data_IF_100139230594
#
_entry.id   IF_100139230594
#
_cell.length_a   1.000
_cell.length_b   1.000
_cell.length_c   1.000
_cell.angle_alpha   90.00
_cell.angle_beta   90.00
_cell.angle_gamma   90.00
#
_symmetry.space_group_name_H-M   'P 1'
#
loop_
_entity.id
_entity.type
_entity.pdbx_description
1 polymer ?
#
# COMPACT_ATOMS: atom_id res chain seq x y z
N UNK A 1 46.62 10.59 16.12
CA UNK A 1 45.86 9.92 15.09
C UNK A 1 44.83 10.27 14.07
N UNK A 2 45.04 10.15 12.74
CA UNK A 2 44.41 11.07 12.10
C UNK A 2 43.15 10.14 11.87
N UNK A 3 41.91 11.14 12.05
CA UNK A 3 40.17 10.86 11.25
C UNK A 3 40.69 10.45 9.50
N UNK A 4 40.40 9.71 9.20
CA UNK A 4 40.17 9.25 7.63
C UNK A 4 38.81 9.84 7.25
N UNK A 5 39.01 10.78 6.05
CA UNK A 5 37.44 11.17 6.12
C UNK A 5 37.05 10.26 5.07
N UNK A 6 35.78 9.85 5.13
CA UNK A 6 34.83 9.31 4.24
C UNK A 6 34.98 9.51 2.35
N UNK A 7 35.54 10.86 2.19
CA UNK A 7 35.81 11.18 0.60
C UNK A 7 37.11 10.45 0.32
N UNK A 8 37.98 10.03 0.93
CA UNK A 8 38.71 9.53 -0.11
C UNK A 8 38.68 8.26 -0.71
N UNK A 9 37.77 7.26 0.53
CA UNK A 9 36.94 5.88 -0.03
C UNK A 9 36.47 5.93 -1.46
N UNK A 10 35.93 7.33 -2.21
CA UNK A 10 35.30 7.17 -3.39
C UNK A 10 36.28 6.99 -4.58
N UNK A 11 37.64 8.19 -3.97
CA UNK A 11 38.60 8.00 -5.12
C UNK A 11 39.78 7.01 -5.73
N UNK A 12 39.36 6.18 -4.84
CA UNK A 12 40.83 5.33 -5.09
C UNK A 12 40.10 3.79 -6.26
N UNK A 13 39.40 3.54 -6.09
CA UNK A 13 38.66 2.72 -6.78
C UNK A 13 38.17 3.46 -9.03
N UNK A 14 39.15 4.16 -9.18
CA UNK A 14 39.40 4.96 -10.78
C UNK A 14 40.57 4.84 -11.06
N UNK A 15 41.64 3.86 -10.95
CA UNK A 15 42.44 3.65 -11.99
C UNK A 15 43.07 2.74 -12.07
N UNK A 16 42.52 1.69 -12.73
CA UNK A 16 43.67 0.59 -13.64
C UNK A 16 42.83 0.09 -14.71
N UNK A 17 43.28 0.52 -15.65
CA UNK A 17 43.22 0.15 -17.31
C UNK A 17 44.33 -0.29 -18.01
N UNK A 18 45.36 -1.12 -17.82
CA UNK A 18 46.41 -1.23 -18.54
C UNK A 18 45.83 -2.32 -20.12
N UNK A 19 45.81 -2.36 -21.02
CA UNK A 19 45.80 -2.80 -22.11
C UNK A 19 46.26 -3.91 -22.53
N UNK A 20 45.68 -4.73 -23.04
CA UNK A 20 46.16 -6.20 -23.96
C UNK A 20 45.68 -5.98 -25.45
N UNK A 21 46.21 -5.83 -25.84
CA UNK A 21 45.71 -6.18 -27.50
C UNK A 21 46.23 -7.70 -27.96
N UNK A 22 45.70 -7.91 -28.27
CA UNK A 22 45.51 -9.72 -29.19
C UNK A 22 44.56 -10.23 -30.08
N UNK A 23 44.86 -10.68 -31.17
CA UNK A 23 43.88 -10.86 -32.57
C UNK A 23 43.21 -11.57 -32.25
N UNK A 24 42.45 -11.59 -33.99
CA UNK A 24 41.37 -12.46 -33.16
C UNK A 24 40.74 -13.43 -33.72
N UNK A 25 39.79 -14.72 -33.47
CA UNK A 25 39.95 -16.10 -33.65
C UNK A 25 37.99 -15.90 -34.08
N UNK A 26 37.56 -16.31 -35.28
CA UNK A 26 36.28 -16.18 -35.21
C UNK A 26 35.28 -17.76 -34.44
N UNK A 27 34.77 -17.58 -34.10
CA UNK A 27 33.48 -18.00 -34.59
C UNK A 27 31.97 -18.22 -33.72
N UNK A 28 30.81 -18.03 -33.78
CA UNK A 28 29.76 -18.35 -33.39
C UNK A 28 29.01 -16.96 -32.92
N UNK A 29 28.45 -16.05 -33.88
CA UNK A 29 27.20 -15.34 -33.67
C UNK A 29 25.79 -16.38 -32.96
N UNK A 30 25.85 -15.98 -31.81
CA UNK A 30 24.33 -15.88 -31.16
C UNK A 30 23.71 -14.71 -30.14
N UNK A 31 23.80 -13.54 -30.82
CA UNK A 31 23.41 -12.63 -30.92
C UNK A 31 21.69 -12.32 -29.62
N UNK A 32 21.77 -12.46 -28.49
CA UNK A 32 20.58 -12.59 -27.60
C UNK A 32 20.66 -10.79 -27.49
N UNK A 33 20.24 -10.42 -27.92
CA UNK A 33 19.37 -9.00 -28.20
C UNK A 33 18.68 -8.87 -26.65
N UNK A 34 19.35 -8.17 -25.83
CA UNK A 34 18.47 -7.79 -24.85
C UNK A 34 17.46 -7.23 -24.96
N UNK A 35 16.50 -7.61 -24.89
CA UNK A 35 14.73 -6.93 -25.27
C UNK A 35 15.15 -5.65 -24.60
N UNK A 36 15.08 -4.53 -24.80
CA UNK A 36 14.41 -2.92 -24.13
C UNK A 36 13.46 -3.34 -23.76
N UNK A 37 12.84 -3.23 -22.19
CA UNK A 37 11.73 -2.81 -21.47
C UNK A 37 11.31 -2.00 -22.43
N UNK A 38 9.74 -2.45 -22.66
CA UNK A 38 8.67 -1.27 -23.28
C UNK A 38 9.06 0.25 -22.35
N UNK A 39 9.55 0.88 -22.63
CA UNK A 39 9.28 2.27 -21.51
C UNK A 39 7.93 2.60 -21.75
N UNK A 40 7.21 2.45 -20.40
CA UNK A 40 5.60 2.09 -20.21
C UNK A 40 5.18 3.82 -20.23
N UNK A 41 4.13 3.60 -21.53
CA UNK A 41 3.89 4.64 -21.80
C UNK A 41 2.93 5.23 -20.49
N UNK A 42 3.50 6.57 -19.85
CA UNK A 42 3.05 7.70 -19.60
C UNK A 42 1.48 7.83 -19.67
N UNK A 43 0.48 7.34 -19.16
CA UNK A 43 -0.96 7.45 -19.00
C UNK A 43 -1.53 9.08 -19.09
N UNK A 44 -2.26 9.36 -19.91
CA UNK A 44 -2.76 10.81 -19.52
C UNK A 44 -2.92 11.26 -18.88
N UNK A 45 -2.81 12.23 -17.75
CA UNK A 45 -2.97 12.88 -16.53
C UNK A 45 -4.65 12.81 -16.98
N UNK A 46 -5.59 12.23 -15.52
CA UNK A 46 -6.98 12.65 -15.55
C UNK A 46 -6.89 13.07 -14.30
N UNK A 47 -7.58 14.41 -14.50
CA UNK A 47 -8.31 15.64 -13.54
C UNK A 47 -9.32 15.15 -12.55
N UNK A 48 -9.93 15.01 -11.31
CA UNK A 48 -11.01 15.17 -10.94
C UNK A 48 -10.79 16.69 -9.23
N UNK A 49 -12.05 17.16 -9.26
CA UNK A 49 -11.74 17.95 -8.24
C UNK A 49 -10.61 18.67 -8.05
N UNK A 50 -9.88 19.42 -9.48
CA UNK A 50 -8.96 20.05 -9.37
C UNK A 50 -9.21 21.25 -8.34
N UNK A 51 -8.30 21.72 -7.43
CA UNK A 51 -8.27 22.90 -7.27
C UNK A 51 -7.78 23.73 -6.98
N UNK A 52 -7.18 25.21 -7.13
CA UNK A 52 -6.47 25.82 -6.76
C UNK A 52 -6.10 26.19 -4.92
N UNK A 53 -4.50 25.50 -4.44
CA UNK A 53 -3.96 25.19 -3.49
C UNK A 53 -4.04 23.97 -2.93
N UNK A 54 -4.59 23.17 -3.89
CA UNK A 54 -4.48 21.64 -3.55
C UNK A 54 -3.11 21.20 -4.22
N UNK A 55 -2.25 20.37 -4.01
CA UNK A 55 -1.13 19.69 -4.61
C UNK A 55 -1.48 18.31 -4.89
N UNK A 56 -1.35 18.18 -6.17
CA UNK A 56 -1.62 16.52 -6.76
C UNK A 56 -0.05 16.19 -7.08
N UNK A 57 -0.55 14.86 -7.15
CA UNK A 57 0.64 14.11 -7.84
C UNK A 57 -0.20 12.53 -8.76
N UNK A 58 0.78 12.64 -9.45
CA UNK A 58 0.22 11.09 -9.94
C UNK A 58 -0.14 9.72 -9.73
N UNK A 59 -0.88 9.16 -9.76
CA UNK A 59 -0.48 7.79 -8.49
C UNK A 59 -0.29 6.56 -10.09
N UNK A 60 1.18 6.12 -9.66
CA UNK A 60 2.14 5.39 -10.69
C UNK A 60 1.86 5.73 -12.16
N UNK A 61 1.01 4.80 -12.93
CA UNK A 61 1.29 4.25 -14.60
C UNK A 61 0.14 4.55 -14.90
N UNK A 62 -1.21 4.87 -13.28
CA UNK A 62 -2.88 4.77 -13.57
C UNK A 62 -3.08 6.38 -14.58
N UNK A 63 -2.39 7.31 -14.54
CA UNK A 63 -3.33 8.52 -14.95
C UNK A 63 -3.67 9.45 -13.91
N UNK A 64 -4.22 8.90 -12.90
CA UNK A 64 -5.32 9.46 -11.73
C UNK A 64 -4.38 10.77 -11.34
N UNK A 65 -4.29 11.91 -11.76
CA UNK A 65 -4.00 12.84 -10.59
C UNK A 65 -4.82 12.87 -9.08
N UNK A 66 -4.08 12.45 -8.30
CA UNK A 66 -4.55 12.07 -6.61
C UNK A 66 -3.78 13.26 -6.10
N UNK A 67 -4.76 13.88 -5.04
CA UNK A 67 -4.41 15.01 -3.70
C UNK A 67 -3.42 14.57 -3.08
N UNK A 68 -2.45 15.40 -2.53
CA UNK A 68 -1.26 15.23 -1.38
C UNK A 68 -1.90 14.25 -0.70
N UNK A 69 -3.14 14.32 -0.04
CA UNK A 69 -4.04 13.95 0.71
C UNK A 69 -4.75 12.96 0.46
N UNK A 70 -5.35 12.08 1.35
CA UNK A 70 -6.06 10.97 1.24
C UNK A 70 -7.27 11.05 1.98
N UNK A 71 -8.55 10.97 1.74
CA UNK A 71 -9.82 10.91 2.29
C UNK A 71 -9.60 10.34 3.65
N UNK A 72 -9.49 9.32 4.28
CA UNK A 72 -9.56 8.16 5.37
C UNK A 72 -10.45 7.70 5.95
N UNK A 73 -11.50 7.02 5.32
CA UNK A 73 -13.18 7.28 5.94
C UNK A 73 -13.26 5.90 7.34
N UNK A 74 -12.44 5.48 7.65
CA UNK A 74 -12.52 4.19 8.87
C UNK A 74 -13.65 4.70 9.41
N UNK A 75 -13.77 6.01 10.02
CA UNK A 75 -14.34 6.35 10.70
C UNK A 75 -16.24 6.46 10.62
N UNK A 76 -16.12 6.74 9.68
CA UNK A 76 -17.38 7.62 8.51
C UNK A 76 -18.72 6.40 8.66
N UNK A 77 -18.91 6.42 9.22
CA UNK A 77 -19.77 4.85 9.70
C UNK A 77 -21.48 5.67 9.68
N UNK A 78 -21.70 7.15 9.82
CA UNK A 78 -22.78 7.07 9.75
C UNK A 78 -23.21 9.08 9.03
N UNK A 79 -24.02 9.75 8.77
CA UNK A 79 -24.05 10.73 8.50
C UNK A 79 -23.70 12.18 9.04
N UNK A 80 -23.39 11.97 10.29
CA UNK A 80 -22.56 13.13 10.93
C UNK A 80 -21.22 13.48 10.34
N UNK A 81 -20.84 12.96 9.53
CA UNK A 81 -19.39 13.02 8.65
C UNK A 81 -19.45 13.59 7.60
N UNK A 82 -21.01 13.98 7.31
CA UNK A 82 -21.14 14.77 5.68
C UNK A 82 -20.08 16.15 5.97
N UNK A 83 -20.34 16.88 7.00
CA UNK A 83 -19.86 18.41 6.70
C UNK A 83 -18.39 17.86 6.86
N UNK A 84 -17.06 17.18 7.41
CA UNK A 84 -16.10 16.43 6.85
C UNK A 84 -15.62 16.77 5.66
N UNK A 85 -16.48 15.20 5.21
CA UNK A 85 -16.51 15.33 3.62
C UNK A 85 -16.85 16.45 2.36
N UNK A 86 -17.51 17.34 2.88
CA UNK A 86 -17.60 18.69 2.35
C UNK A 86 -16.75 19.20 2.27
N UNK A 87 -15.85 19.69 3.83
CA UNK A 87 -14.77 20.35 3.82
C UNK A 87 -12.98 19.50 3.22
N UNK A 88 -13.60 18.55 3.23
CA UNK A 88 -12.18 17.78 2.45
C UNK A 88 -11.97 17.62 1.33
N UNK A 89 -13.58 17.71 0.38
CA UNK A 89 -13.53 17.76 -0.91
C UNK A 89 -13.41 19.11 -1.64
N UNK A 90 -14.06 19.78 -0.38
CA UNK A 90 -14.02 21.58 -1.34
C UNK A 90 -12.42 21.89 -1.09
N UNK A 91 -12.14 21.72 -0.46
CA UNK A 91 -10.30 21.54 -0.85
C UNK A 91 -9.75 21.03 -1.54
N UNK A 92 -10.78 20.13 -2.14
CA UNK A 92 -9.56 19.67 -3.76
C UNK A 92 -8.81 18.07 -3.30
N UNK A 93 -9.34 17.88 -2.29
CA UNK A 93 -8.93 16.15 -1.92
C UNK A 93 -10.06 15.64 -3.18
N UNK A 94 -9.68 14.36 -3.08
CA UNK A 94 -10.04 13.84 -4.42
C UNK A 94 -9.73 12.36 -4.72
N UNK A 95 -9.14 11.62 -3.25
CA UNK A 95 -8.63 9.92 -3.25
C UNK A 95 -9.40 9.92 -1.80
N UNK A 96 -10.81 8.97 -1.97
CA UNK A 96 -11.46 8.69 -1.14
C UNK A 96 -11.35 6.73 -0.57
N UNK A 97 -10.33 6.39 0.37
CA UNK A 97 -10.27 5.44 0.68
C UNK A 97 -11.43 4.47 1.60
N UNK A 98 -11.92 3.67 1.37
CA UNK A 98 -12.83 2.54 1.92
C UNK A 98 -12.32 1.38 2.03
N UNK A 99 -13.39 0.59 3.02
CA UNK A 99 -13.37 -0.64 2.91
C UNK A 99 -14.08 -1.59 3.08
N UNK A 100 -14.81 -2.80 2.54
CA UNK A 100 -16.01 -3.68 3.16
C UNK A 100 -15.98 -3.62 4.57
N UNK A 101 -14.68 -4.26 5.59
CA UNK A 101 -14.15 -4.72 6.36
C UNK A 101 -14.56 -3.14 7.61
N UNK A 102 -14.80 -2.18 6.80
CA UNK A 102 -14.94 -0.92 7.62
C UNK A 102 -16.60 -0.99 8.88
N UNK A 103 -16.65 -0.61 9.34
CA UNK A 103 -17.78 -0.69 10.13
C UNK A 103 -18.91 -2.49 9.41
N UNK A 104 -17.80 -3.44 9.06
CA UNK A 104 -19.04 -4.20 8.28
C UNK A 104 -19.88 -4.14 6.97
N UNK A 105 -18.96 -2.64 6.35
CA UNK A 105 -19.53 -2.56 4.98
C UNK A 105 -20.52 -0.92 5.65
N UNK A 106 -20.87 -0.36 6.30
CA UNK A 106 -21.62 1.08 6.92
C UNK A 106 -21.08 2.07 6.36
N UNK A 107 -19.48 1.78 6.49
CA UNK A 107 -18.75 2.69 5.91
C UNK A 107 -18.88 3.00 4.45
N UNK A 108 -18.90 1.72 3.55
CA UNK A 108 -18.83 2.10 2.28
C UNK A 108 -20.68 2.86 1.85
N UNK A 109 -21.74 2.23 2.41
CA UNK A 109 -23.09 2.93 2.57
C UNK A 109 -22.96 4.09 2.96
N UNK A 110 -22.42 4.91 3.69
CA UNK A 110 -22.71 6.10 4.08
C UNK A 110 -21.73 6.95 2.87
N UNK A 111 -20.30 6.33 2.54
CA UNK A 111 -19.83 7.28 1.34
C UNK A 111 -20.65 7.10 -0.11
N UNK A 112 -21.63 6.03 -0.58
CA UNK A 112 -22.10 5.41 -1.17
C UNK A 112 -23.54 6.91 -1.31
N UNK A 113 -24.21 6.45 -0.24
CA UNK A 113 -25.70 8.07 0.67
C UNK A 113 -24.56 9.58 -0.05
N UNK A 114 -23.54 9.92 0.82
CA UNK A 114 -22.85 10.81 0.45
C UNK A 114 -22.26 11.33 -0.81
N UNK A 115 -22.22 10.26 -1.75
CA UNK A 115 -21.39 10.73 -3.29
C UNK A 115 -22.94 10.69 -4.19
N UNK A 116 -23.59 10.17 -3.93
CA UNK A 116 -25.25 10.16 -4.48
C UNK A 116 -25.74 11.39 -4.15
N UNK A 117 -26.33 12.00 -3.02
CA UNK A 117 -26.77 12.85 -2.89
C UNK A 117 -25.79 14.17 -3.45
N UNK A 118 -24.73 14.38 -3.28
CA UNK A 118 -23.60 15.32 -3.70
C UNK A 118 -23.60 15.40 -5.21
N UNK A 119 -23.85 14.78 -6.20
CA UNK A 119 -24.01 14.22 -7.15
C UNK A 119 -22.08 13.87 -7.34
N UNK A 120 -21.53 13.60 -6.41
CA UNK A 120 -19.97 13.72 -6.18
C UNK A 120 -19.07 12.55 -7.07
N UNK A 121 -19.68 11.51 -7.13
CA UNK A 121 -19.16 10.15 -7.74
C UNK A 121 -17.96 10.45 -8.80
N UNK A 122 -18.16 11.53 -9.22
CA UNK A 122 -16.84 12.31 -10.99
C UNK A 122 -16.12 13.21 -10.42
N UNK A 123 -15.73 13.89 -9.35
CA UNK A 123 -15.35 14.50 -8.11
C UNK A 123 -13.97 13.74 -7.50
N UNK A 124 -14.40 12.48 -6.91
CA UNK A 124 -13.56 12.20 -6.41
C UNK A 124 -13.18 10.11 -7.24
N UNK A 125 -11.48 9.87 -7.04
CA UNK A 125 -11.29 8.53 -7.26
C UNK A 125 -11.84 7.50 -5.45
N UNK A 126 -12.38 6.48 -6.35
CA UNK A 126 -12.82 5.61 -4.96
C UNK A 126 -12.37 4.79 -5.08
N UNK A 127 -12.10 4.01 -3.98
CA UNK A 127 -11.01 2.77 -3.57
C UNK A 127 -11.93 2.34 -2.55
N UNK A 128 -11.76 0.58 -2.33
CA UNK A 128 -12.23 -0.26 -1.96
C UNK A 128 -11.25 -1.19 -1.37
N UNK A 129 -11.61 -2.27 -0.54
CA UNK A 129 -10.81 -2.99 -0.60
C UNK A 129 -11.65 -4.69 -0.17
N UNK A 130 -10.88 -5.93 -0.96
CA UNK A 130 -11.70 -6.85 -0.40
C UNK A 130 -11.34 -7.67 0.49
N UNK A 131 -12.21 -7.35 1.75
CA UNK A 131 -11.47 -7.73 3.10
C UNK A 131 -11.76 -9.02 3.56
N UNK A 132 -12.64 -9.69 2.99
CA UNK A 132 -13.04 -11.26 3.11
C UNK A 132 -11.94 -12.50 2.13
N UNK A 133 -11.50 -12.04 1.03
CA UNK A 133 -10.97 -12.72 0.19
C UNK A 133 -10.12 -13.98 1.05
N UNK A 134 -9.26 -13.84 1.79
CA UNK A 134 -8.14 -14.56 1.99
C UNK A 134 -9.18 -15.37 3.14
N UNK A 135 -10.32 -15.04 3.74
CA UNK A 135 -11.20 -15.53 4.90
C UNK A 135 -11.68 -16.72 4.38
N UNK A 136 -12.50 -16.43 3.21
CA UNK A 136 -12.95 -17.54 2.31
C UNK A 136 -12.18 -18.57 1.59
N UNK A 137 -10.62 -18.36 1.69
CA UNK A 137 -9.48 -19.63 1.34
C UNK A 137 -9.83 -20.41 2.49
N UNK A 138 -9.46 -19.53 3.35
CA UNK A 138 -9.51 -19.98 4.98
C UNK A 138 -10.35 -20.99 4.69
N UNK A 139 -11.72 -21.08 4.60
CA UNK A 139 -13.18 -21.82 4.86
C UNK A 139 -12.93 -22.96 3.75
N UNK A 140 -12.25 -22.82 2.46
CA UNK A 140 -12.11 -23.70 1.57
C UNK A 140 -10.88 -24.91 2.52
N UNK A 141 -9.99 -24.28 2.69
CA UNK A 141 -8.75 -25.06 3.33
C UNK A 141 -9.61 -26.13 4.54
N UNK A 142 -10.39 -25.74 5.09
CA UNK A 142 -10.84 -26.45 6.72
C UNK A 142 -11.07 -27.79 5.79
N UNK A 143 -11.56 -28.08 4.35
CA UNK A 143 -12.05 -28.99 3.77
C UNK A 143 -10.76 -30.47 3.50
N UNK A 144 -9.75 -29.68 3.50
CA UNK A 144 -8.21 -30.48 3.74
C UNK A 144 -8.14 -30.58 4.97
N UNK A 145 -7.93 -29.72 5.70
CA UNK A 145 -7.55 -29.94 7.32
C UNK A 145 -8.36 -30.62 7.98
N UNK A 146 -9.68 -30.58 7.70
CA UNK A 146 -10.80 -31.88 8.61
C UNK A 146 -10.15 -33.06 8.18
N UNK A 147 -9.48 -33.42 7.16
CA UNK A 147 -8.92 -34.94 7.22
C UNK A 147 -7.34 -35.02 7.57
N UNK A 148 -6.48 -34.28 8.13
CA UNK A 148 -5.27 -34.16 8.59
C UNK A 148 -5.35 -34.65 10.15
N UNK A 149 -4.34 -35.51 10.09
CA UNK A 149 -3.99 -36.08 11.58
C UNK A 149 -3.51 -34.58 12.27
N UNK A 150 -3.65 -34.56 13.60
CA UNK A 150 -3.03 -33.77 14.71
C UNK A 150 -1.91 -33.32 14.61
N UNK A 151 -0.96 -34.18 14.38
CA UNK A 151 0.58 -34.58 14.04
C UNK A 151 0.82 -33.32 12.89
N UNK A 152 0.11 -33.51 11.98
CA UNK A 152 0.46 -33.41 10.89
C UNK A 152 -0.37 -31.35 10.64
N UNK A 153 -0.90 -31.01 11.39
CA UNK A 153 -1.65 -29.87 11.85
C UNK A 153 -0.35 -29.00 12.65
N UNK A 154 -0.09 -29.93 13.44
CA UNK A 154 0.74 -29.21 14.50
C UNK A 154 2.37 -28.65 13.88
N UNK A 155 2.98 -29.94 12.99
CA UNK A 155 4.11 -29.56 12.19
C UNK A 155 3.91 -28.52 11.10
N UNK A 156 2.66 -28.58 10.73
CA UNK A 156 2.65 -27.19 9.73
C UNK A 156 2.43 -25.85 10.49
N UNK A 157 2.11 -25.73 11.60
CA UNK A 157 2.11 -24.76 12.58
C UNK A 157 3.55 -24.25 13.23
N UNK A 158 3.93 -25.65 13.19
CA UNK A 158 5.45 -25.28 13.71
C UNK A 158 6.17 -24.81 12.74
N UNK A 159 6.07 -25.45 11.30
CA UNK A 159 6.65 -24.51 10.00
C UNK A 159 6.40 -23.23 10.24
N UNK A 160 5.11 -22.52 10.18
CA UNK A 160 4.70 -21.54 10.23
C UNK A 160 5.38 -20.19 11.24
N UNK A 161 5.29 -20.94 12.15
CA UNK A 161 6.35 -20.09 13.22
C UNK A 161 8.13 -20.15 13.17
N UNK A 162 8.28 -21.14 12.79
CA UNK A 162 9.77 -21.29 12.04
C UNK A 162 9.76 -20.27 11.08
N UNK A 163 8.94 -20.10 9.63
CA UNK A 163 9.00 -19.58 8.53
C UNK A 163 8.99 -17.67 9.30
N UNK A 164 7.87 -17.29 10.08
CA UNK A 164 7.51 -15.97 10.91
C UNK A 164 9.15 -15.84 11.43
N UNK A 165 9.41 -16.67 12.45
CA UNK A 165 10.82 -16.45 13.07
C UNK A 165 11.75 -15.84 12.36
N UNK A 166 12.56 -16.78 11.75
CA UNK A 166 13.32 -16.85 10.31
C UNK A 166 13.19 -14.98 9.52
N UNK A 167 12.05 -14.56 9.24
CA UNK A 167 11.90 -13.34 8.59
C UNK A 167 11.99 -12.40 9.45
N UNK A 168 11.31 -12.24 11.24
CA UNK A 168 11.75 -11.53 11.80
C UNK A 168 10.74 -11.00 11.77
N UNK A 169 9.15 -11.51 11.58
CA UNK A 169 7.87 -10.77 11.04
C UNK A 169 7.25 -9.38 12.32
N UNK A 170 7.69 -10.16 13.45
CA UNK A 170 7.42 -9.74 14.89
C UNK A 170 8.53 -8.92 15.55
N UNK A 171 10.20 -9.32 14.66
CA UNK A 171 11.02 -8.21 15.63
C UNK A 171 10.99 -7.30 16.03
N UNK A 172 11.01 -6.69 17.71
CA UNK A 172 11.27 -5.41 18.23
C UNK A 172 11.89 -4.54 17.01
N UNK A 173 11.40 -3.18 17.12
CA UNK A 173 12.00 -2.55 16.63
C UNK A 173 11.41 -2.08 14.96
N UNK A 174 11.58 -3.54 14.37
CA UNK A 174 11.00 -3.69 12.79
C UNK A 174 9.20 -3.67 13.25
N UNK A 175 8.83 -4.55 13.25
CA UNK A 175 7.31 -4.59 13.97
C UNK A 175 6.32 -3.46 14.50
N UNK A 176 5.56 -2.87 13.75
CA UNK A 176 4.56 -2.04 14.76
C UNK A 176 3.22 -2.57 14.56
N UNK A 177 2.93 -2.70 15.99
CA UNK A 177 1.06 -3.11 15.82
C UNK A 177 0.08 -1.51 15.90
N UNK A 178 -0.51 -1.46 14.85
CA UNK A 178 -0.75 -0.35 14.35
C UNK A 178 -2.61 -0.39 14.72
N UNK A 179 -3.06 -1.99 15.23
CA UNK A 179 -4.40 -2.05 15.47
C UNK A 179 -4.44 -3.11 16.07
N UNK A 180 -5.72 -3.09 17.05
CA UNK A 180 -5.33 -4.52 17.90
C UNK A 180 -5.97 -5.86 16.70
N UNK A 181 -5.36 -6.69 17.27
CA UNK A 181 -5.40 -8.21 17.00
C UNK A 181 -4.72 -8.30 15.83
N UNK A 182 -3.70 -7.29 15.17
CA UNK A 182 -2.48 -7.44 14.46
C UNK A 182 -1.47 -8.47 14.16
N UNK A 183 -1.38 -8.60 15.57
CA UNK A 183 -0.49 -9.95 15.48
C UNK A 183 -0.62 -11.42 15.50
N UNK A 184 -2.24 -11.46 15.60
CA UNK A 184 -3.18 -12.57 16.21
C UNK A 184 -3.50 -13.05 14.30
N UNK A 185 -3.28 -12.16 13.48
CA UNK A 185 -3.32 -12.72 11.94
C UNK A 185 -2.06 -13.19 11.14
N UNK A 186 -0.83 -13.07 11.92
CA UNK A 186 0.14 -13.44 11.24
C UNK A 186 0.18 -14.93 11.57
N UNK A 187 0.25 -15.89 12.16
CA UNK A 187 0.24 -16.96 12.45
C UNK A 187 -0.72 -17.97 11.48
N UNK A 188 -1.94 -17.36 11.48
CA UNK A 188 -3.33 -17.80 10.66
C UNK A 188 -2.56 -17.91 8.75
N UNK A 189 -1.85 -16.49 8.70
CA UNK A 189 -1.58 -16.16 7.32
C UNK A 189 -0.51 -16.82 6.52
N UNK A 190 0.48 -16.96 7.45
CA UNK A 190 1.82 -18.15 7.50
C UNK A 190 1.13 -19.69 7.34
N UNK A 191 0.31 -20.18 8.45
CA UNK A 191 -0.25 -21.35 7.92
C UNK A 191 -0.79 -21.63 6.31
N UNK A 192 -1.79 -20.51 6.34
CA UNK A 192 -2.59 -20.67 4.94
C UNK A 192 -1.65 -20.55 4.16
N UNK A 193 -0.48 -19.88 3.95
CA UNK A 193 0.38 -20.00 2.64
C UNK A 193 1.00 -21.43 2.52
N UNK A 194 1.04 -22.03 4.19
CA UNK A 194 1.65 -23.55 3.52
C UNK A 194 0.48 -24.93 3.36
N UNK A 195 -0.42 -24.58 3.97
CA UNK A 195 -1.33 -25.26 3.39
C UNK A 195 -2.15 -25.33 2.10
N UNK A 196 -1.25 -24.22 1.01
CA UNK A 196 -1.50 -24.04 -0.02
C UNK A 196 -0.47 -24.41 -0.83
N UNK A 197 0.67 -24.41 -0.13
CA UNK A 197 2.12 -24.18 -0.75
C UNK A 197 2.11 -26.10 -0.69
N UNK A 198 1.62 -26.69 0.13
CA UNK A 198 1.27 -28.98 0.57
C UNK A 198 -0.10 -29.23 -0.47
N UNK A 199 -0.60 -28.69 -0.71
CA UNK A 199 -2.02 -29.07 -0.89
C UNK A 199 -2.58 -28.41 -2.40
N UNK A 200 -2.09 -27.17 -2.45
CA UNK A 200 -2.52 -26.79 -4.10
C UNK A 200 -4.47 -26.62 -3.67
N UNK A 201 -4.56 -25.67 -4.63
CA UNK A 201 -6.13 -25.74 -5.05
C UNK A 201 -6.33 -26.74 -5.32
N UNK A 202 -7.63 -27.86 -4.76
CA UNK A 202 -8.38 -28.07 -5.62
C UNK A 202 -9.19 -28.20 -6.49
N UNK A 203 -9.30 -29.32 -7.49
CA UNK A 203 -10.31 -28.93 -8.35
C UNK A 203 -11.75 -28.30 -8.34
N UNK A 204 -12.42 -27.34 -8.58
CA UNK A 204 -13.27 -26.62 -8.47
C UNK A 204 -13.78 -25.69 -7.69
N UNK A 205 -12.31 -25.51 -6.23
CA UNK A 205 -11.87 -24.21 -5.66
C UNK A 205 -11.34 -23.01 -6.43
N UNK A 206 -11.15 -23.08 -7.58
CA UNK A 206 -10.30 -21.44 -7.96
C UNK A 206 -12.16 -20.76 -8.84
N UNK A 207 -13.03 -21.98 -9.31
CA UNK A 207 -13.71 -20.87 -9.45
C UNK A 207 -15.12 -20.60 -8.13
N UNK A 208 -15.13 -21.47 -7.45
CA UNK A 208 -15.59 -20.88 -6.02
C UNK A 208 -15.42 -19.21 -5.34
N UNK A 209 -13.63 -19.61 -5.44
CA UNK A 209 -12.92 -18.26 -5.16
C UNK A 209 -13.35 -17.24 -5.64
N UNK A 210 -12.77 -17.46 -7.23
CA UNK A 210 -13.43 -16.45 -8.26
C UNK A 210 -15.29 -15.83 -7.79
N UNK A 211 -15.76 -16.87 -8.26
CA UNK A 211 -16.82 -16.56 -7.57
C UNK A 211 -17.36 -15.64 -6.40
N UNK A 212 -16.79 -15.88 -5.43
CA UNK A 212 -16.50 -15.27 -4.43
C UNK A 212 -16.40 -13.99 -4.00
N UNK A 213 -15.04 -13.74 -4.61
CA UNK A 213 -14.35 -12.71 -5.08
C UNK A 213 -15.34 -11.56 -5.90
N UNK A 214 -16.15 -12.26 -6.77
CA UNK A 214 -17.27 -11.50 -7.91
C UNK A 214 -18.44 -10.99 -6.66
N UNK A 215 -18.85 -11.73 -5.66
CA UNK A 215 -20.03 -11.30 -5.06
C UNK A 215 -19.68 -10.40 -4.03
N UNK A 216 -17.95 -10.11 -3.46
CA UNK A 216 -17.35 -9.45 -2.32
C UNK A 216 -17.61 -8.50 -2.84
N UNK A 217 -17.68 -8.05 -4.39
CA UNK A 217 -17.05 -6.68 -5.01
C UNK A 217 -18.59 -6.19 -5.66
N UNK A 218 -19.31 -6.84 -5.64
CA UNK A 218 -20.74 -6.26 -6.41
C UNK A 218 -21.49 -5.87 -5.06
N UNK A 219 -21.17 -6.69 -3.75
CA UNK A 219 -21.67 -6.16 -2.67
C UNK A 219 -21.04 -4.76 -2.27
N UNK A 220 -19.72 -4.66 -2.48
CA UNK A 220 -19.20 -3.37 -2.08
C UNK A 220 -19.86 -2.48 -3.23
N UNK A 221 -19.77 -2.28 -4.63
CA UNK A 221 -20.49 -1.39 -5.04
C UNK A 221 -21.75 -1.17 -5.11
N UNK A 222 -22.56 -1.86 -4.55
CA UNK A 222 -24.33 -1.70 -4.59
C UNK A 222 -24.32 -0.63 -3.25
N UNK A 223 -23.44 -1.01 -1.91
CA UNK A 223 -23.14 -0.30 -0.86
C UNK A 223 -22.82 1.25 -0.84
N UNK A 224 -21.81 1.05 -2.09
CA UNK A 224 -21.02 2.89 -2.55
C UNK A 224 -22.04 2.85 -3.53
N UNK A 225 -22.96 2.77 -4.12
CA UNK A 225 -23.96 2.69 -4.90
C UNK A 225 -23.50 3.27 -6.07
N UNK A 226 -22.55 2.92 -6.96
CA UNK A 226 -21.61 3.15 -8.19
C UNK A 226 -21.54 1.42 -8.93
N UNK A 227 -21.32 1.61 -9.81
CA UNK A 227 -20.72 0.56 -10.81
C UNK A 227 -19.33 0.06 -10.69
N UNK A 228 -18.90 1.09 -10.74
CA UNK A 228 -16.74 0.83 -10.40
C UNK A 228 -16.27 1.33 -9.12
N UNK A 229 -15.57 0.82 -8.85
CA UNK A 229 -14.61 1.93 -8.47
C UNK A 229 -13.62 1.86 -9.20
N UNK A 230 -12.53 3.34 -8.58
CA UNK A 230 -11.20 3.49 -9.35
C UNK A 230 -9.86 2.74 -9.10
N UNK A 231 -10.00 1.90 -7.52
CA UNK A 231 -8.81 1.37 -7.41
C UNK A 231 -9.65 0.32 -6.32
N UNK A 232 -9.11 -0.91 -6.44
CA UNK A 232 -9.30 -2.11 -5.38
C UNK A 232 -8.39 -2.64 -4.78
N UNK A 233 -8.24 -2.85 -3.83
CA UNK A 233 -7.33 -3.42 -2.81
C UNK A 233 -7.35 -4.81 -2.13
N UNK A 234 -6.44 -5.84 -2.56
CA UNK A 234 -6.32 -7.30 -2.22
C UNK A 234 -5.10 -7.54 -2.16
N UNK A 235 -4.44 -7.96 -1.30
CA UNK A 235 -4.43 -8.54 -0.01
C UNK A 235 -4.67 -7.10 0.44
N UNK A 236 -5.57 -7.41 1.63
CA UNK A 236 -5.44 -6.19 2.76
C UNK A 236 -5.16 -6.71 4.19
N UNK A 237 -4.97 -5.57 4.46
CA UNK A 237 -4.13 -6.21 6.28
C UNK A 237 -2.85 -6.36 6.61
N UNK A 238 -2.73 -7.92 6.55
CA UNK A 238 -1.25 -8.35 7.02
C UNK A 238 -1.40 -9.19 5.84
N UNK A 239 -0.09 -9.56 5.34
CA UNK A 239 0.27 -9.50 4.00
C UNK A 239 1.67 -10.18 4.02
N UNK A 240 2.27 -11.18 3.12
CA UNK A 240 3.38 -11.81 2.56
C UNK A 240 3.73 -11.76 1.57
N UNK A 241 4.91 -11.63 1.23
CA UNK A 241 5.18 -11.44 -0.19
C UNK A 241 4.99 -12.88 -1.42
N UNK A 242 4.48 -14.22 -0.97
CA UNK A 242 3.71 -14.82 -1.64
C UNK A 242 2.30 -14.91 -2.25
N UNK A 243 1.34 -14.21 -1.12
CA UNK A 243 0.21 -13.97 -1.42
C UNK A 243 -0.08 -13.12 -2.70
N UNK A 244 1.03 -12.73 -3.64
CA UNK A 244 0.82 -11.75 -4.54
C UNK A 244 1.59 -12.51 -5.72
N UNK A 245 1.91 -13.66 -5.43
CA UNK A 245 1.88 -15.28 -6.47
C UNK A 245 0.91 -15.71 -6.79
N UNK A 246 -0.47 -15.11 -5.69
CA UNK A 246 -1.37 -16.40 -6.14
C UNK A 246 -2.20 -15.95 -7.81
N UNK A 247 -1.83 -16.70 -9.06
CA UNK A 247 -2.83 -16.65 -9.93
C UNK A 247 -4.40 -16.20 -9.78
N UNK A 248 -4.77 -16.89 -9.17
CA UNK A 248 -6.37 -16.75 -8.88
C UNK A 248 -6.57 -15.25 -8.51
N UNK A 249 -5.96 -14.52 -7.90
CA UNK A 249 -6.34 -13.02 -7.56
C UNK A 249 -5.58 -12.27 -8.80
N UNK A 250 -4.81 -12.98 -9.35
CA UNK A 250 -4.13 -11.79 -10.47
C UNK A 250 -5.28 -11.99 -11.73
N UNK A 251 -6.33 -13.56 -11.86
CA UNK A 251 -6.94 -13.80 -13.14
C UNK A 251 -8.35 -12.66 -12.64
N UNK A 252 -8.54 -12.94 -11.12
CA UNK A 252 -9.72 -11.73 -10.43
C UNK A 252 -9.61 -10.38 -10.92
N UNK A 253 -8.49 -9.68 -10.50
CA UNK A 253 -8.01 -8.34 -11.17
C UNK A 253 -8.01 -8.40 -12.81
N UNK A 254 -7.52 -9.58 -13.07
CA UNK A 254 -8.22 -8.91 -15.18
C UNK A 254 -9.32 -9.57 -15.51
N UNK A 255 -10.65 -10.13 -14.63
CA UNK A 255 -11.38 -9.99 -14.78
C UNK A 255 -12.34 -8.86 -14.67
N UNK A 256 -12.09 -8.37 -13.46
CA UNK A 256 -12.85 -6.91 -12.91
C UNK A 256 -12.43 -5.98 -13.23
N UNK A 257 -10.92 -5.50 -14.22
CA UNK A 257 -10.59 -4.79 -15.26
C UNK A 257 -11.26 -4.85 -16.64
N UNK A 258 -11.58 -6.53 -17.35
CA UNK A 258 -11.72 -6.22 -18.39
C UNK A 258 -13.93 -6.40 -18.65
N UNK A 259 -14.31 -6.28 -17.26
CA UNK A 259 -15.93 -5.59 -16.79
C UNK A 259 -16.24 -4.57 -16.76
N UNK A 260 -15.18 -3.75 -16.48
CA UNK A 260 -14.86 -2.22 -16.14
C UNK A 260 -15.59 -1.99 -14.42
N UNK A 261 -15.34 -3.25 -14.02
CA UNK A 261 -15.65 -3.05 -12.70
C UNK A 261 -14.32 -2.17 -11.63
N UNK A 262 -13.29 -1.90 -11.99
CA UNK A 262 -11.87 -1.72 -10.96
C UNK A 262 -11.43 -0.62 -12.51
N UNK A 263 -10.09 0.07 -12.21
CA UNK A 263 -9.35 0.93 -13.11
C UNK A 263 -7.99 -0.02 -12.58
N UNK A 264 -7.66 0.17 -11.55
CA UNK A 264 -6.42 -0.32 -10.88
C UNK A 264 -6.71 -1.33 -10.17
N UNK A 265 -5.63 -2.34 -9.93
CA UNK A 265 -5.26 -3.26 -8.92
C UNK A 265 -4.76 -2.67 -7.99
N UNK A 266 -4.99 -2.87 -6.46
CA UNK A 266 -4.07 -2.32 -5.62
C UNK A 266 -3.74 -3.50 -4.38
N UNK A 267 -2.74 -3.35 -3.58
CA UNK A 267 -2.36 -3.84 -2.66
C UNK A 267 -2.69 -3.10 -1.42
N UNK A 268 -3.02 -3.78 -0.08
CA UNK A 268 -2.71 -2.52 1.20
C UNK A 268 -2.52 -3.30 2.60
N UNK A 269 -1.26 -3.27 3.01
CA UNK A 269 -0.64 -3.86 4.43
C UNK A 269 0.14 -2.91 5.15
N UNK A 270 0.34 -3.26 6.55
CA UNK A 270 1.05 -2.75 7.73
C UNK A 270 2.46 -3.49 7.89
N UNK A 271 2.65 -3.99 7.26
CA UNK A 271 3.89 -5.56 7.82
C UNK A 271 5.11 -5.42 6.76
N UNK A 272 6.15 -5.91 7.11
CA UNK A 272 6.97 -6.54 6.14
C UNK A 272 7.12 -5.63 4.79
N UNK A 273 7.54 -4.24 4.80
CA UNK A 273 7.04 -3.68 3.78
C UNK A 273 7.69 -3.54 2.67
N UNK A 274 9.02 -3.39 3.16
CA UNK A 274 10.38 -3.73 1.86
C UNK A 274 9.88 -4.82 0.99
N UNK A 275 9.95 -6.12 1.87
CA UNK A 275 9.72 -7.74 1.14
C UNK A 275 8.46 -7.19 0.20
N UNK A 276 7.38 -6.72 0.50
CA UNK A 276 6.02 -6.45 0.10
C UNK A 276 6.17 -6.05 -1.38
N UNK A 277 6.38 -4.58 -1.08
CA UNK A 277 6.86 -3.59 -2.32
C UNK A 277 8.28 -4.49 -3.23
N UNK A 278 8.81 -5.30 -2.76
CA UNK A 278 9.81 -5.42 -3.88
C UNK A 278 8.83 -6.58 -4.25
N UNK A 279 8.23 -7.97 -3.93
CA UNK A 279 7.57 -8.42 -4.84
C UNK A 279 6.76 -8.27 -5.52
N UNK A 280 5.82 -7.01 -5.11
CA UNK A 280 4.68 -6.45 -5.99
C UNK A 280 5.18 -5.90 -7.16
N UNK A 281 6.40 -4.77 -7.01
CA UNK A 281 7.18 -4.94 -7.88
C UNK A 281 7.68 -6.26 -8.90
N UNK A 282 8.10 -6.77 -8.46
CA UNK A 282 8.29 -8.44 -9.17
C UNK A 282 7.22 -8.74 -10.18
N UNK A 283 5.78 -8.85 -9.25
CA UNK A 283 4.87 -9.82 -10.11
C UNK A 283 4.12 -8.64 -11.39
N UNK A 284 4.19 -7.62 -11.24
CA UNK A 284 4.14 -6.73 -12.25
C UNK A 284 2.59 -6.03 -12.42
N UNK A 285 1.53 -6.79 -11.78
CA UNK A 285 0.45 -6.91 -12.51
C UNK A 285 0.13 -5.78 -11.05
N UNK A 286 0.45 -5.34 -9.87
CA UNK A 286 -0.42 -4.31 -9.40
C UNK A 286 0.01 -2.72 -9.92
N UNK A 287 -1.20 -1.79 -9.71
CA UNK A 287 -1.01 -0.54 -10.30
C UNK A 287 -0.93 0.36 -9.03
N UNK A 288 -0.93 0.03 -7.69
CA UNK A 288 -0.82 1.05 -6.52
C UNK A 288 -0.57 0.30 -5.35
N UNK A 289 0.05 0.40 -4.42
CA UNK A 289 -0.02 -0.33 -2.98
C UNK A 289 0.26 0.92 -1.80
N UNK A 290 -0.63 0.72 -1.11
CA UNK A 290 -0.34 1.14 0.15
C UNK A 290 -0.19 0.50 1.30
N UNK A 291 0.99 1.06 2.27
CA UNK A 291 0.94 1.04 2.95
C UNK A 291 2.15 1.34 4.12
N UNK A 292 2.48 0.84 5.41
CA UNK A 292 2.65 2.06 6.47
C UNK A 292 3.80 2.46 6.45
N UNK A 293 4.03 3.49 6.24
CA UNK A 293 5.41 4.65 6.14
C UNK A 293 5.56 5.57 7.67
N UNK A 294 6.35 6.07 8.31
CA UNK A 294 6.51 6.96 8.97
C UNK A 294 7.68 7.10 9.40
N UNK A 295 7.80 8.35 10.32
CA UNK A 295 8.89 8.38 10.92
C UNK A 295 9.93 7.73 11.57
N UNK A 296 9.29 6.91 12.22
CA UNK A 296 10.17 5.89 12.96
C UNK A 296 9.75 4.69 12.40
N UNK A 297 9.67 4.02 11.00
CA UNK A 297 9.77 3.33 10.40
C UNK A 297 10.06 3.46 8.99
N UNK A 298 11.05 4.39 8.00
CA UNK A 298 11.23 4.20 6.78
C UNK A 298 12.35 3.69 6.02
N UNK A 299 13.21 3.77 6.83
CA UNK A 299 14.65 4.02 6.29
C UNK A 299 14.82 2.87 5.11
N UNK A 300 14.73 1.52 5.90
CA UNK A 300 14.29 0.26 4.86
C UNK A 300 13.54 0.04 3.92
N UNK A 301 12.79 1.34 3.56
CA UNK A 301 11.87 1.34 2.33
C UNK A 301 11.89 2.43 1.29
N UNK A 302 12.91 3.50 1.65
CA UNK A 302 13.33 3.83 0.39
C UNK A 302 13.90 3.98 -0.68
N UNK A 303 14.94 2.84 -0.40
CA UNK A 303 15.49 2.34 -1.97
C UNK A 303 14.30 1.85 -2.77
N UNK A 304 13.29 1.02 -2.09
CA UNK A 304 12.39 -0.06 -2.43
C UNK A 304 11.42 1.01 -2.95
N UNK A 305 11.15 2.12 -2.66
CA UNK A 305 10.33 2.91 -3.20
C UNK A 305 10.42 3.64 -4.23
N UNK A 306 11.91 4.25 -4.45
CA UNK A 306 12.39 4.67 -5.79
C UNK A 306 12.36 3.57 -6.93
N UNK A 307 12.49 2.13 -6.65
CA UNK A 307 12.37 1.13 -7.56
C UNK A 307 10.82 1.12 -8.17
N UNK A 308 9.94 1.35 -6.67
CA UNK A 308 8.66 1.17 -7.42
C UNK A 308 7.92 2.40 -8.01
N UNK A 309 8.71 3.75 -7.80
CA UNK A 309 8.21 4.84 -8.78
C UNK A 309 8.72 4.64 -10.01
N UNK A 310 9.93 3.83 -10.47
CA UNK A 310 10.32 3.79 -11.79
C UNK A 310 9.93 2.23 -12.44
N UNK A 311 9.47 1.35 -11.32
CA UNK A 311 8.39 0.38 -12.49
C UNK A 311 6.87 0.86 -12.34
N UNK A 312 6.62 2.26 -12.28
CA UNK A 312 5.35 2.57 -12.36
C UNK A 312 4.00 2.44 -11.19
N UNK A 313 4.81 2.21 -10.57
CA UNK A 313 3.63 1.94 -9.57
C UNK A 313 3.47 3.09 -8.39
N UNK A 314 1.94 3.32 -8.14
CA UNK A 314 1.89 4.41 -7.30
C UNK A 314 1.80 4.07 -5.69
N UNK A 315 2.31 4.46 -4.70
CA UNK A 315 2.69 4.92 -3.71
C UNK A 315 1.86 5.20 -2.52
N UNK A 316 1.39 5.16 -1.47
CA UNK A 316 0.38 5.85 -0.98
C UNK A 316 0.83 5.50 0.55
N UNK A 317 0.94 6.20 1.01
CA UNK A 317 1.52 6.30 2.52
C UNK A 317 0.12 5.73 3.56
N UNK A 318 0.45 4.88 4.65
CA UNK A 318 -0.58 4.77 5.82
C UNK A 318 -0.08 5.03 6.65
N UNK A 319 -0.98 5.30 7.95
CA UNK A 319 -0.27 5.12 9.22
C UNK A 319 1.00 5.99 9.50
N UNK A 320 1.01 7.00 8.89
CA UNK A 320 2.01 7.94 9.02
C UNK A 320 1.47 8.74 10.42
N UNK A 321 0.63 9.52 10.76
CA UNK A 321 0.09 10.00 11.81
C UNK A 321 -0.06 9.27 13.06
N UNK A 322 -0.69 7.75 12.76
CA UNK A 322 -0.94 6.62 13.92
C UNK A 322 -0.23 6.88 15.23
N UNK A 323 1.38 6.61 14.78
CA UNK A 323 2.25 6.65 16.27
C UNK A 323 2.24 7.26 16.92
N UNK A 324 1.51 9.10 16.63
CA UNK A 324 1.07 9.57 17.96
C UNK A 324 -0.34 10.09 18.01
N UNK A 325 -1.15 8.86 17.49
CA UNK A 325 -2.69 9.11 18.27
C UNK A 325 -2.30 7.58 18.97
N UNK A 326 -1.24 7.08 19.49
CA UNK A 326 -1.44 6.36 20.31
C UNK A 326 -1.26 6.14 21.85
N UNK A 327 -1.90 5.51 22.64
CA UNK A 327 -1.77 5.77 23.98
C UNK A 327 0.36 5.32 24.83
N UNK A 328 0.48 5.77 25.36
CA UNK A 328 2.32 5.41 26.06
C UNK A 328 2.95 5.18 24.36
N UNK A 329 3.39 6.20 24.08
CA UNK A 329 4.10 6.25 22.63
C UNK A 329 5.42 7.29 23.56
N UNK A 330 6.81 6.07 22.96
CA UNK A 330 8.02 7.28 23.18
C UNK A 330 8.04 8.33 22.73
N UNK A 331 7.90 9.84 23.62
CA UNK A 331 8.32 10.59 23.70
C UNK A 331 9.58 10.65 22.47
N UNK A 332 10.48 10.52 22.32
CA UNK A 332 11.47 10.63 21.69
C UNK A 332 11.17 10.48 20.15
N UNK A 333 9.59 9.83 19.74
CA UNK A 333 8.82 10.13 18.63
C UNK A 333 9.22 11.54 17.92
N UNK A 334 8.06 11.88 18.54
CA UNK A 334 7.72 13.39 19.02
C UNK A 334 8.80 14.29 18.71
N UNK A 335 9.95 14.03 19.36
CA UNK A 335 11.23 14.89 19.44
C UNK A 335 11.95 14.61 18.26
N UNK A 336 11.58 13.52 17.86
CA UNK A 336 13.01 13.39 16.50
C UNK A 336 11.79 13.94 15.08
N UNK A 337 10.39 13.92 15.37
CA UNK A 337 9.34 14.78 14.36
C UNK A 337 9.46 16.50 14.70
N UNK A 338 10.07 16.82 16.00
CA UNK A 338 10.14 18.59 15.98
C UNK A 338 11.13 18.56 16.11
N UNK A 339 12.09 18.19 15.82
CA UNK A 339 13.65 18.44 15.72
C UNK A 339 13.70 18.56 13.67
N UNK A 340 12.66 17.51 13.10
CA UNK A 340 12.71 17.51 11.89
C UNK A 340 11.95 18.41 10.96
N UNK A 341 11.20 18.76 11.45
CA UNK A 341 10.25 20.09 10.94
C UNK A 341 9.62 20.85 12.07
N UNK A 342 10.88 21.95 12.48
CA UNK A 342 10.86 22.79 13.41
C UNK A 342 9.46 24.13 13.31
N UNK A 343 8.35 23.70 12.13
CA UNK A 343 7.49 24.85 12.59
C UNK A 343 6.42 24.77 14.01
N UNK A 344 6.15 25.16 14.64
CA UNK A 344 5.42 25.50 15.75
C UNK A 344 4.21 25.75 15.29
N UNK A 345 3.73 26.23 14.14
CA UNK A 345 2.27 26.49 14.03
C UNK A 345 1.74 24.92 13.21
N UNK A 346 2.13 23.65 13.23
CA UNK A 346 1.61 23.05 12.84
C UNK A 346 1.52 21.96 13.78
N UNK A 347 0.65 21.42 13.86
CA UNK A 347 0.03 20.27 15.16
C UNK A 347 1.23 18.76 15.00
N UNK A 348 1.31 18.12 16.07
CA UNK A 348 2.20 17.06 15.43
C UNK A 348 1.63 16.05 14.27
N UNK A 349 0.43 16.31 13.68
CA UNK A 349 -0.32 15.23 13.01
C UNK A 349 0.40 15.65 11.58
N UNK A 350 -0.13 17.04 11.59
CA UNK A 350 0.45 17.70 10.27
C UNK A 350 1.68 17.79 10.01
N UNK A 351 2.28 17.80 10.82
CA UNK A 351 4.21 17.66 10.57
C UNK A 351 4.32 16.24 10.38
N UNK A 352 3.92 15.53 10.84
CA UNK A 352 3.88 14.00 10.54
C UNK A 352 3.57 13.62 8.76
N UNK A 353 2.80 13.73 8.56
CA UNK A 353 2.34 14.32 7.26
C UNK A 353 3.02 15.35 6.44
N UNK A 354 3.47 15.84 6.61
CA UNK A 354 4.32 16.80 5.32
C UNK A 354 5.82 16.13 5.45
N UNK A 355 6.08 15.63 6.50
CA UNK A 355 7.35 15.06 6.96
C UNK A 355 7.10 13.64 5.80
N UNK A 356 6.25 12.90 5.81
CA UNK A 356 5.94 11.65 4.85
C UNK A 356 6.23 12.44 3.09
N UNK A 357 5.15 13.45 2.93
CA UNK A 357 4.74 14.13 1.84
C UNK A 357 6.43 14.99 1.06
N UNK A 358 7.32 14.69 1.85
CA UNK A 358 8.73 15.28 1.51
C UNK A 358 9.54 13.76 0.18
N UNK A 359 8.87 12.58 0.92
CA UNK A 359 9.31 11.89 -0.33
C UNK A 359 8.99 12.07 -1.57
N UNK A 360 9.74 12.31 -2.49
CA UNK A 360 9.03 12.55 -4.00
C UNK A 360 8.79 11.40 -4.24
N UNK A 361 9.04 9.91 -3.63
CA UNK A 361 8.20 8.46 -4.53
C UNK A 361 6.66 8.11 -4.52
N UNK A 362 6.71 8.78 -3.13
CA UNK A 362 4.88 8.81 -2.63
C UNK A 362 3.89 9.75 -3.83
N UNK A 363 2.86 9.28 -3.96
CA UNK A 363 1.93 9.58 -4.58
C UNK A 363 1.03 10.41 -3.39
N UNK A 364 0.64 9.74 -2.97
CA UNK A 364 -0.26 10.65 -1.44
C UNK A 364 -0.30 9.43 -0.54
N UNK A 365 -0.30 10.52 0.76
CA UNK A 365 -0.79 10.04 2.39
C UNK A 365 -2.23 9.78 2.67
N UNK A 366 -2.91 8.37 3.49
CA UNK A 366 -4.04 8.50 3.93
C UNK A 366 -4.09 9.35 4.81
N UNK A 367 -4.92 10.24 5.25
CA UNK A 367 -5.21 11.22 6.68
C UNK A 367 -6.65 10.90 6.86
N UNK A 368 -6.77 10.43 8.52
CA UNK A 368 -8.26 10.06 9.21
C UNK A 368 -8.74 11.63 9.62
N UNK A 369 -9.67 12.64 9.60
CA UNK A 369 -9.96 13.54 10.27
C UNK A 369 -10.95 13.52 10.37
N UNK A 370 -11.64 13.93 11.99
CA UNK A 370 -12.80 13.63 12.07
C UNK A 370 -13.92 14.90 12.44
N UNK A 371 -13.05 15.92 12.66
CA UNK A 371 -13.48 17.54 12.83
C UNK A 371 -13.10 17.98 11.39
N UNK A 372 -14.19 19.30 11.33
CA UNK A 372 -13.61 20.33 10.05
C UNK A 372 -12.08 21.31 10.28
N UNK A 373 -11.81 21.26 11.88
CA UNK A 373 -10.27 21.28 12.53
C UNK A 373 -9.80 21.13 12.20
N UNK A 374 -9.73 19.80 12.03
CA UNK A 374 -8.81 19.09 11.59
C UNK A 374 -8.39 18.85 9.80
N UNK A 375 -9.26 19.10 9.16
CA UNK A 375 -9.49 19.28 7.92
C UNK A 375 -8.31 20.67 7.05
N UNK A 376 -8.88 21.45 8.47
CA UNK A 376 -7.94 23.10 8.26
C UNK A 376 -6.94 22.87 8.66
N UNK A 377 -6.20 22.05 9.80
CA UNK A 377 -5.01 22.17 10.03
C UNK A 377 -4.28 21.16 9.74
N UNK A 378 -4.48 20.03 8.81
CA UNK A 378 -3.83 19.41 7.77
C UNK A 378 -3.84 20.40 6.44
N UNK A 379 -4.67 20.80 5.98
CA UNK A 379 -4.71 21.98 4.40
C UNK A 379 -3.53 22.47 4.80
N UNK A 380 -3.08 23.12 6.15
CA UNK A 380 -1.71 23.95 6.14
C UNK A 380 -0.60 23.38 5.46
N UNK A 381 -0.59 21.99 5.69
CA UNK A 381 0.87 21.09 4.87
C UNK A 381 0.80 21.31 3.58
N UNK A 382 -0.58 21.30 2.66
CA UNK A 382 0.08 21.10 1.24
C UNK A 382 0.52 22.08 0.23
N UNK A 383 1.34 21.26 -0.63
CA UNK A 383 2.16 22.03 -1.54
C UNK A 383 3.29 22.40 -0.75
N UNK A 384 3.44 22.70 0.60
CA UNK A 384 4.74 22.29 1.37
C UNK A 384 5.96 21.99 1.20
N UNK A 385 7.12 22.71 1.01
CA UNK A 385 8.46 21.87 0.85
C UNK A 385 8.91 22.21 2.01
N UNK A 386 10.06 21.27 3.13
CA UNK A 386 10.80 21.70 3.63
C UNK A 386 11.88 20.71 3.38
N UNK A 387 13.03 21.76 4.16
CA UNK A 387 14.60 20.99 4.19
C UNK A 387 14.30 19.88 5.71
N UNK A 388 14.54 18.68 4.98
CA UNK A 388 14.36 17.68 5.71
C UNK A 388 15.59 17.34 6.65
N UNK A 389 16.30 17.96 7.51
CA UNK A 389 17.59 17.53 8.00
C UNK A 389 17.52 16.00 8.62
N UNK A 390 19.01 15.31 7.78
CA UNK A 390 19.22 13.95 7.90
C UNK A 390 19.35 13.90 9.61
N UNK A 391 18.61 12.79 9.89
CA UNK A 391 18.34 12.10 11.72
C UNK A 391 19.05 11.38 11.43
#
# INVERSE_FOLDING_TARGET
MAKNSRREFFQKTAAASVGLTLAPSLLGESGKTRSEKPVAKTATPEWRNKQDGMSYRMLGKTGMMVSELVIGTFPFKDPKYFPVLDAEIERGMNYVDSAAGYSKGQVESTIGSYLKETRGRERVFLATKLSAYYSYIDEVLKEVESGLTQSKKDGLREKAEEMMANRGVLKPGYHMNYFNGQEGQFPKTYYRHLMLQEYGYKSGWKKKIKEHAHRLLEESLKRLQTDYVDVLHCPHGISMPEMMEDDVLREVFEEFKQKGMIRAAALSFHNDVAANLSKAIEVGYYDAAMFAYNIANHAALESVMFKGKEAGLGMIAMKVARLFAMNNQPEWRIDKLDTTISDNTLSVFSKAYLWALQNPNLSSCVSQMETIDEVADNYKIVGKKVEIQPV
#
